data_IF_358515804771
#
_entry.id   IF_358515804771
#
_cell.length_a   1.000
_cell.length_b   1.000
_cell.length_c   1.000
_cell.angle_alpha   90.00
_cell.angle_beta   90.00
_cell.angle_gamma   90.00
#
_symmetry.space_group_name_H-M   'P 1'
#
loop_
_entity.id
_entity.type
_entity.pdbx_description
1 polymer ?
#
# COMPACT_ATOMS: atom_id res chain seq x y z
N UNK A 1 28.37 30.96 -11.23
CA UNK A 1 27.79 31.95 -10.84
C UNK A 1 26.52 32.04 -11.54
N UNK A 2 25.66 31.72 -11.12
CA UNK A 2 24.17 32.54 -12.07
C UNK A 2 24.05 33.61 -13.11
N UNK A 3 23.84 33.47 -14.13
CA UNK A 3 23.97 35.07 -14.40
C UNK A 3 22.61 35.62 -14.04
N UNK A 4 21.62 35.18 -13.62
CA UNK A 4 20.87 36.14 -13.05
C UNK A 4 21.10 35.97 -11.16
N UNK A 5 21.14 37.50 -11.05
CA UNK A 5 21.19 37.05 -9.58
C UNK A 5 20.59 37.37 -8.55
N UNK A 6 19.23 36.96 -8.67
CA UNK A 6 18.15 36.11 -7.89
C UNK A 6 18.46 34.72 -7.47
N UNK A 7 18.62 34.41 -8.68
CA UNK A 7 18.66 32.78 -8.85
C UNK A 7 20.06 32.69 -7.94
N UNK A 8 21.08 33.15 -8.01
CA UNK A 8 22.37 32.98 -7.57
C UNK A 8 22.00 33.22 -5.66
N UNK A 9 21.53 34.70 -5.31
CA UNK A 9 21.14 34.90 -3.97
C UNK A 9 20.34 33.88 -3.54
N UNK A 10 19.49 33.03 -4.08
CA UNK A 10 18.87 32.08 -2.93
C UNK A 10 19.48 30.92 -3.60
N UNK A 11 20.59 30.23 -3.93
CA UNK A 11 21.58 29.82 -3.90
C UNK A 11 22.10 29.78 -2.98
N UNK A 12 23.18 30.91 -2.88
CA UNK A 12 23.70 31.25 -1.75
C UNK A 12 22.85 31.20 -0.38
N UNK A 13 21.51 31.49 -0.19
CA UNK A 13 21.22 31.39 0.86
C UNK A 13 20.62 29.65 1.36
N UNK A 14 20.23 28.98 0.27
CA UNK A 14 20.09 27.23 0.63
C UNK A 14 21.55 26.72 0.97
N UNK A 15 22.50 26.97 0.66
CA UNK A 15 23.78 26.50 1.04
C UNK A 15 23.94 27.08 2.52
N UNK A 16 23.74 27.98 3.21
CA UNK A 16 23.38 28.13 4.44
C UNK A 16 22.37 27.67 5.31
N UNK A 17 21.51 27.05 4.72
CA UNK A 17 20.21 26.35 5.51
C UNK A 17 19.34 27.81 6.07
N UNK A 18 19.39 29.15 5.56
CA UNK A 18 18.66 30.37 5.72
C UNK A 18 17.82 30.83 4.27
N UNK A 19 17.18 29.87 3.62
CA UNK A 19 16.73 30.07 2.38
C UNK A 19 15.52 31.30 3.23
N UNK A 20 15.16 31.99 2.26
CA UNK A 20 13.94 33.04 2.54
C UNK A 20 12.88 32.58 1.64
N UNK A 21 11.81 32.40 1.87
CA UNK A 21 10.92 32.07 1.25
C UNK A 21 9.66 32.78 0.69
N UNK A 22 9.77 34.26 0.96
CA UNK A 22 9.38 35.02 0.06
C UNK A 22 9.71 35.53 -1.06
N UNK A 23 8.96 35.59 -2.41
CA UNK A 23 9.30 35.58 -4.08
C UNK A 23 9.83 34.03 -4.29
N UNK A 24 9.98 32.92 -3.68
CA UNK A 24 11.02 32.08 -3.81
C UNK A 24 9.83 31.21 -4.86
N UNK A 25 8.50 31.54 -5.25
CA UNK A 25 8.15 30.83 -6.26
C UNK A 25 8.51 31.68 -7.52
N UNK A 26 8.42 32.48 -7.41
CA UNK A 26 8.88 33.75 -8.46
C UNK A 26 10.56 33.53 -9.37
N UNK A 27 11.55 33.17 -8.24
CA UNK A 27 12.90 32.77 -8.46
C UNK A 27 12.54 31.50 -9.01
N UNK A 28 11.87 30.37 -8.79
CA UNK A 28 11.37 29.25 -9.64
C UNK A 28 11.67 29.35 -10.72
N UNK A 29 10.39 30.26 -11.15
CA UNK A 29 9.76 30.12 -12.67
C UNK A 29 10.59 31.13 -13.39
N UNK A 30 12.16 32.16 -12.85
CA UNK A 30 13.13 32.44 -13.26
C UNK A 30 13.86 31.67 -13.70
N UNK A 31 14.14 30.64 -12.80
CA UNK A 31 15.24 29.45 -13.69
C UNK A 31 14.32 28.18 -14.10
N UNK A 32 13.51 27.99 -14.20
CA UNK A 32 12.73 27.57 -14.88
C UNK A 32 13.06 27.85 -16.62
N UNK A 33 12.65 29.65 -16.42
CA UNK A 33 12.59 29.95 -17.68
C UNK A 33 14.39 30.01 -18.61
N UNK A 34 15.06 30.44 -17.10
CA UNK A 34 16.53 29.76 -17.44
C UNK A 34 16.96 28.37 -18.40
N UNK A 35 16.35 27.79 -17.32
CA UNK A 35 16.46 26.02 -18.24
C UNK A 35 15.99 26.05 -19.29
N UNK A 36 14.87 26.38 -19.70
CA UNK A 36 14.80 26.30 -21.20
C UNK A 36 14.72 27.16 -21.77
N UNK A 37 15.99 28.40 -22.02
CA UNK A 37 16.87 28.99 -22.82
C UNK A 37 17.66 27.99 -23.29
N UNK A 38 17.53 26.57 -22.72
CA UNK A 38 18.83 25.96 -23.47
C UNK A 38 18.11 24.81 -24.47
N UNK A 39 17.12 24.76 -24.14
CA UNK A 39 16.32 23.38 -25.15
C UNK A 39 16.33 23.26 -26.00
N UNK A 40 16.71 23.77 -27.24
CA UNK A 40 17.10 23.74 -28.34
C UNK A 40 18.44 23.26 -28.98
N UNK A 41 19.24 23.15 -27.62
CA UNK A 41 20.41 22.73 -27.51
C UNK A 41 20.89 21.17 -27.98
N UNK A 42 22.07 20.86 -28.80
CA UNK A 42 21.85 19.15 -28.45
C UNK A 42 22.59 18.54 -27.37
N UNK A 43 22.68 19.45 -26.42
CA UNK A 43 23.20 18.84 -24.56
C UNK A 43 22.84 20.15 -23.83
N UNK A 44 21.60 19.91 -23.73
CA UNK A 44 20.71 21.29 -22.79
C UNK A 44 21.42 21.57 -21.37
N UNK A 45 22.15 20.31 -20.85
CA UNK A 45 22.26 20.03 -19.65
C UNK A 45 24.22 20.74 -19.87
N UNK A 46 24.77 20.32 -21.00
CA UNK A 46 26.14 20.87 -21.34
C UNK A 46 26.22 22.06 -21.51
N UNK A 47 25.26 22.97 -22.07
CA UNK A 47 25.49 24.18 -22.60
C UNK A 47 25.03 24.95 -20.94
N UNK A 48 24.09 24.90 -20.68
CA UNK A 48 23.52 25.13 -19.32
C UNK A 48 25.01 25.51 -18.66
N UNK A 49 25.87 24.47 -18.26
CA UNK A 49 26.84 24.02 -17.40
C UNK A 49 27.92 24.95 -18.04
N UNK A 50 28.25 24.86 -19.19
CA UNK A 50 28.62 26.07 -20.24
C UNK A 50 28.66 27.36 -19.35
N UNK A 51 27.69 27.75 -19.68
CA UNK A 51 26.95 29.15 -19.41
C UNK A 51 27.47 29.50 -17.64
N UNK A 52 27.43 28.98 -16.53
CA UNK A 52 27.69 28.63 -15.02
C UNK A 52 28.91 29.38 -15.19
N UNK A 53 30.23 28.18 -16.20
CA UNK A 53 31.19 28.28 -16.27
C UNK A 53 31.75 29.45 -16.60
N UNK A 54 31.53 30.07 -17.71
CA UNK A 54 31.49 31.22 -18.23
C UNK A 54 31.56 32.79 -16.71
N UNK A 55 30.69 32.85 -15.93
CA UNK A 55 30.52 33.47 -14.31
C UNK A 55 30.95 32.92 -13.53
N UNK A 56 31.31 31.68 -13.55
CA UNK A 56 32.49 31.52 -12.33
C UNK A 56 32.83 29.81 -12.57
N UNK A 57 33.86 29.53 -12.30
CA UNK A 57 34.72 28.07 -12.71
C UNK A 57 34.36 27.17 -11.51
N UNK A 58 33.73 27.84 -10.22
CA UNK A 58 34.02 26.58 -8.99
C UNK A 58 32.29 26.58 -8.83
N UNK A 59 32.06 24.87 -8.36
CA UNK A 59 30.89 24.68 -7.86
C UNK A 59 29.42 24.81 -9.11
N UNK A 60 29.87 24.31 -10.61
CA UNK A 60 28.80 24.32 -11.73
C UNK A 60 27.97 23.00 -11.19
N UNK A 61 28.42 21.98 -11.18
CA UNK A 61 27.45 20.92 -11.11
C UNK A 61 26.43 21.14 -9.42
N UNK A 62 26.98 21.71 -8.35
CA UNK A 62 25.56 21.96 -7.16
C UNK A 62 24.98 23.15 -7.77
N UNK A 63 25.21 24.24 -8.24
CA UNK A 63 24.25 25.18 -9.13
C UNK A 63 23.43 24.25 -10.24
N UNK A 64 23.54 23.79 -11.39
CA UNK A 64 22.72 22.84 -12.35
C UNK A 64 21.94 22.22 -11.09
N UNK A 65 22.18 21.27 -9.96
CA UNK A 65 21.42 20.52 -9.01
C UNK A 65 20.30 21.64 -8.55
N UNK A 66 21.27 22.33 -8.31
CA UNK A 66 20.06 23.81 -7.21
C UNK A 66 18.74 24.26 -8.53
N UNK A 67 19.33 24.67 -9.83
CA UNK A 67 18.54 24.96 -10.62
C UNK A 67 17.37 23.75 -10.71
N UNK A 68 17.58 22.87 -11.32
CA UNK A 68 16.61 21.88 -11.46
C UNK A 68 15.61 21.31 -10.49
N UNK A 69 16.15 21.53 -9.46
CA UNK A 69 15.43 21.38 -7.56
C UNK A 69 14.71 22.39 -7.65
N UNK A 70 15.63 23.49 -7.67
CA UNK A 70 14.30 24.81 -7.38
C UNK A 70 13.14 24.95 -8.54
N UNK A 71 13.55 24.44 -10.10
CA UNK A 71 12.23 24.66 -10.69
C UNK A 71 11.21 23.42 -10.23
N UNK A 72 12.00 22.29 -9.95
CA UNK A 72 10.95 21.16 -9.78
C UNK A 72 10.04 21.47 -8.14
N UNK A 73 10.87 22.43 -7.33
CA UNK A 73 9.72 22.47 -6.36
C UNK A 73 9.06 23.53 -6.71
N UNK A 74 8.27 24.33 -7.21
CA UNK A 74 7.52 24.97 -7.88
C UNK A 74 6.69 24.51 -9.18
N UNK A 75 6.19 23.36 -9.62
CA UNK A 75 5.63 23.37 -11.12
C UNK A 75 4.99 24.14 -11.68
N UNK A 76 5.24 24.06 -12.32
CA UNK A 76 4.40 25.04 -13.62
C UNK A 76 3.78 24.25 -14.81
N UNK A 77 3.02 24.82 -16.00
CA UNK A 77 2.97 24.73 -17.48
C UNK A 77 3.78 23.92 -18.08
N UNK A 78 5.14 24.72 -17.97
CA UNK A 78 6.44 24.25 -18.49
C UNK A 78 7.49 23.26 -18.35
N UNK A 79 6.57 22.54 -16.92
CA UNK A 79 7.87 21.72 -16.17
C UNK A 79 7.94 20.60 -16.71
N UNK A 80 6.91 19.98 -17.86
CA UNK A 80 7.25 19.06 -18.89
C UNK A 80 8.34 18.93 -19.85
N UNK A 81 8.36 20.64 -20.07
CA UNK A 81 9.75 20.84 -21.07
C UNK A 81 11.16 20.72 -20.18
N UNK A 82 11.04 21.02 -19.13
CA UNK A 82 12.48 20.77 -18.19
C UNK A 82 12.54 19.40 -18.33
N UNK A 83 11.69 18.38 -17.62
CA UNK A 83 11.97 17.02 -18.12
C UNK A 83 12.51 16.21 -19.16
N UNK A 84 11.54 16.86 -20.43
CA UNK A 84 12.17 16.31 -21.37
C UNK A 84 13.43 16.61 -21.95
N UNK A 85 14.07 18.19 -22.15
CA UNK A 85 15.04 18.52 -22.41
C UNK A 85 15.78 18.23 -21.60
N UNK A 86 15.94 17.81 -20.30
CA UNK A 86 17.35 17.70 -19.39
C UNK A 86 16.92 15.84 -18.89
N UNK A 87 16.43 15.36 -19.51
CA UNK A 87 15.99 13.82 -19.53
C UNK A 87 17.11 13.01 -19.07
N UNK A 88 18.29 13.35 -20.02
CA UNK A 88 19.58 12.65 -19.46
C UNK A 88 20.57 13.03 -18.46
N UNK A 89 20.62 14.11 -17.97
CA UNK A 89 21.04 14.42 -17.05
C UNK A 89 20.13 14.18 -15.47
N UNK A 90 18.82 14.58 -15.50
CA UNK A 90 18.27 14.05 -14.75
C UNK A 90 18.29 12.79 -14.26
N UNK A 91 18.40 11.74 -15.22
CA UNK A 91 19.07 10.50 -15.63
C UNK A 91 20.02 9.67 -14.45
N UNK A 92 21.26 10.75 -15.34
CA UNK A 92 22.51 10.58 -14.75
C UNK A 92 23.17 10.90 -13.54
N UNK A 93 22.17 12.20 -12.83
CA UNK A 93 22.26 12.80 -11.71
C UNK A 93 21.21 12.22 -10.29
N UNK A 94 20.36 11.53 -10.65
CA UNK A 94 19.24 11.19 -9.86
C UNK A 94 19.29 10.88 -8.91
N UNK A 95 20.37 10.28 -8.28
CA UNK A 95 20.54 9.92 -6.88
C UNK A 95 20.69 11.63 -5.63
N UNK A 96 21.37 12.28 -6.83
CA UNK A 96 21.75 13.57 -6.50
C UNK A 96 20.36 14.64 -6.26
N UNK A 97 19.70 14.63 -7.44
CA UNK A 97 18.04 15.30 -7.16
C UNK A 97 17.78 15.11 -6.10
N UNK A 98 17.23 13.56 -5.87
CA UNK A 98 15.96 12.95 -5.12
C UNK A 98 16.77 13.62 -3.80
N UNK A 99 18.31 13.71 -3.61
CA UNK A 99 18.72 14.35 -1.68
C UNK A 99 18.79 15.64 -1.85
N UNK A 100 18.83 16.51 -3.15
CA UNK A 100 18.62 18.05 -3.18
C UNK A 100 17.16 18.28 -2.65
N UNK A 101 16.00 17.45 -3.81
CA UNK A 101 14.73 17.96 -3.78
C UNK A 101 13.91 17.49 -2.05
N UNK A 102 14.51 16.42 -1.45
CA UNK A 102 14.56 16.12 -0.29
C UNK A 102 15.01 16.81 0.69
N UNK A 103 15.87 17.48 0.65
CA UNK A 103 16.27 18.51 1.23
C UNK A 103 15.98 20.13 1.18
N UNK A 104 15.54 20.39 0.07
CA UNK A 104 14.89 21.56 -0.06
C UNK A 104 13.25 21.23 0.22
N UNK A 105 12.45 20.37 0.71
CA UNK A 105 11.73 19.92 1.32
C UNK A 105 11.34 20.26 2.44
N UNK A 106 12.55 19.52 3.48
CA UNK A 106 13.16 19.91 4.40
C UNK A 106 13.03 21.59 5.25
N UNK A 107 14.08 22.08 3.75
CA UNK A 107 14.29 23.28 4.50
C UNK A 107 13.17 24.69 4.32
N UNK A 108 12.00 24.43 3.43
CA UNK A 108 10.64 24.50 3.20
C UNK A 108 10.01 24.70 4.23
N UNK A 109 9.55 23.59 5.16
CA UNK A 109 9.28 23.71 5.82
C UNK A 109 9.24 23.50 7.14
N UNK A 110 11.04 23.78 7.30
CA UNK A 110 11.43 24.31 8.85
C UNK A 110 10.91 25.94 9.14
N UNK A 111 10.85 26.58 8.00
CA UNK A 111 10.84 27.94 8.43
C UNK A 111 9.14 28.76 8.68
N UNK A 112 8.44 27.56 9.25
CA UNK A 112 7.17 27.88 9.92
C UNK A 112 5.85 28.28 8.95
N UNK A 113 6.36 28.33 7.38
CA UNK A 113 5.65 28.19 6.66
C UNK A 113 5.13 26.98 6.04
N UNK A 114 4.57 26.44 6.04
CA UNK A 114 4.60 25.14 5.23
C UNK A 114 4.09 25.21 3.79
N UNK A 115 5.27 25.06 2.64
CA UNK A 115 5.03 25.04 1.54
C UNK A 115 5.25 23.53 1.08
N UNK A 116 4.30 23.14 0.94
CA UNK A 116 4.55 21.75 0.67
C UNK A 116 4.63 21.68 -1.11
N UNK A 117 5.47 20.72 -1.52
CA UNK A 117 5.51 20.74 -3.02
C UNK A 117 5.01 19.78 -3.53
N UNK A 118 3.71 20.36 -4.33
CA UNK A 118 3.26 19.38 -5.51
C UNK A 118 4.00 18.55 -5.97
N UNK A 119 4.14 17.10 -5.97
CA UNK A 119 4.52 16.56 -7.10
C UNK A 119 3.84 16.19 -8.03
N UNK A 120 2.45 16.14 -7.48
CA UNK A 120 1.44 15.89 -8.56
C UNK A 120 1.45 16.88 -9.43
N UNK A 121 1.32 18.23 -9.04
CA UNK A 121 1.32 19.46 -9.80
C UNK A 121 2.32 19.14 -11.10
N UNK A 122 4.11 18.53 -10.91
CA UNK A 122 4.91 18.19 -11.95
C UNK A 122 4.64 17.28 -12.72
N UNK A 123 4.05 16.21 -11.92
CA UNK A 123 3.98 14.90 -12.69
C UNK A 123 2.92 15.07 -13.92
N UNK A 124 1.96 15.60 -13.63
CA UNK A 124 0.70 16.12 -14.54
C UNK A 124 1.07 16.59 -15.87
N UNK A 125 2.45 17.74 -15.99
CA UNK A 125 3.00 17.74 -16.76
C UNK A 125 3.93 17.44 -17.63
N UNK A 126 3.81 16.13 -17.11
CA UNK A 126 4.75 14.59 -17.59
C UNK A 126 4.35 14.34 -19.00
N UNK A 127 4.88 13.82 -19.65
CA UNK A 127 4.89 12.89 -21.05
C UNK A 127 4.72 11.59 -20.61
N UNK A 128 4.21 10.48 -21.61
CA UNK A 128 4.92 9.29 -21.70
C UNK A 128 6.03 8.50 -21.55
N UNK A 129 6.47 9.27 -22.08
CA UNK A 129 8.24 9.17 -22.30
C UNK A 129 9.12 9.49 -21.14
N UNK A 130 8.62 10.42 -20.70
CA UNK A 130 9.23 11.13 -19.13
C UNK A 130 8.79 11.09 -18.01
N UNK A 131 7.43 10.22 -17.76
CA UNK A 131 6.92 10.06 -16.43
C UNK A 131 7.47 9.49 -15.65
N UNK A 132 8.56 8.49 -16.27
CA UNK A 132 9.36 7.75 -15.20
C UNK A 132 10.67 8.31 -14.74
N UNK A 133 11.11 9.06 -15.32
CA UNK A 133 12.13 10.21 -14.67
C UNK A 133 11.62 11.21 -14.01
N UNK A 134 10.47 11.65 -14.26
CA UNK A 134 9.69 12.64 -13.14
C UNK A 134 9.48 12.67 -11.93
N UNK A 135 8.87 11.01 -11.93
CA UNK A 135 8.43 10.77 -10.56
C UNK A 135 9.82 9.90 -10.07
N UNK A 136 10.56 9.44 -10.66
CA UNK A 136 12.27 9.85 -9.80
C UNK A 136 12.70 10.69 -9.29
N UNK A 137 12.49 11.56 -9.61
CA UNK A 137 13.49 12.66 -9.66
C UNK A 137 12.47 13.61 -8.50
N UNK A 138 11.61 12.85 -7.96
CA UNK A 138 10.39 13.67 -7.14
C UNK A 138 10.89 12.68 -5.99
N UNK A 139 11.60 11.39 -5.98
CA UNK A 139 11.99 9.67 -5.83
C UNK A 139 10.48 9.73 -5.08
N UNK A 140 9.64 9.45 -6.00
CA UNK A 140 8.06 8.89 -5.46
C UNK A 140 7.65 7.43 -6.64
N UNK A 141 7.32 6.46 -6.23
CA UNK A 141 6.97 5.13 -6.90
C UNK A 141 5.35 5.21 -7.52
N UNK A 142 5.52 4.55 -8.63
CA UNK A 142 4.55 4.24 -9.09
C UNK A 142 2.90 4.47 -8.91
N UNK A 143 3.05 3.41 -7.63
CA UNK A 143 2.28 2.69 -6.58
C UNK A 143 1.58 4.24 -5.72
N UNK A 144 2.59 5.04 -5.51
CA UNK A 144 2.05 6.31 -4.16
C UNK A 144 1.46 7.36 -5.94
N UNK A 145 1.67 7.50 -6.82
CA UNK A 145 1.40 8.07 -7.67
C UNK A 145 -0.18 7.58 -8.36
N UNK A 146 -0.22 5.99 -8.45
CA UNK A 146 -1.40 5.24 -8.67
C UNK A 146 -2.49 5.54 -7.74
N UNK A 147 -1.98 5.63 -6.33
CA UNK A 147 -2.75 5.97 -5.07
C UNK A 147 -3.18 7.00 -5.38
N UNK A 148 -2.89 8.22 -5.43
CA UNK A 148 -3.29 9.71 -5.51
C UNK A 148 -3.84 10.12 -6.36
N UNK A 149 -3.77 9.35 -7.77
CA UNK A 149 -4.56 9.50 -8.60
C UNK A 149 -5.98 9.16 -8.29
N UNK A 150 -5.99 7.85 -7.45
CA UNK A 150 -7.45 6.98 -6.90
C UNK A 150 -7.83 8.08 -6.07
N UNK A 151 -6.84 8.58 -5.25
CA UNK A 151 -7.79 9.70 -4.13
C UNK A 151 -8.31 10.63 -4.38
N UNK A 152 -7.84 11.54 -5.56
CA UNK A 152 -8.23 12.61 -6.26
C UNK A 152 -8.99 12.00 -7.25
N UNK A 153 -9.25 11.39 -7.89
CA UNK A 153 -9.99 10.68 -9.19
C UNK A 153 -9.62 11.24 -10.48
N UNK A 154 -8.22 11.08 -10.17
CA UNK A 154 -7.57 11.94 -11.40
C UNK A 154 -7.33 10.82 -12.33
N UNK A 155 -8.17 10.72 -13.16
CA UNK A 155 -7.88 9.49 -14.50
C UNK A 155 -7.04 10.36 -15.66
N UNK A 156 -6.17 11.48 -15.87
CA UNK A 156 -5.77 11.64 -16.54
C UNK A 156 -4.09 10.79 -15.68
N UNK A 157 -3.93 11.19 -14.96
CA UNK A 157 -2.73 11.12 -13.90
C UNK A 157 -2.90 9.60 -13.70
N UNK A 158 -3.74 8.90 -13.26
CA UNK A 158 -3.67 7.61 -13.50
C UNK A 158 -3.18 7.19 -15.05
N UNK A 159 -3.93 7.40 -15.95
CA UNK A 159 -3.37 6.73 -17.15
C UNK A 159 -1.81 6.65 -17.78
N UNK A 160 -1.55 8.18 -17.32
CA UNK A 160 0.15 8.29 -17.14
C UNK A 160 0.92 7.33 -16.16
N UNK A 161 0.36 6.85 -15.29
CA UNK A 161 0.94 6.00 -14.18
C UNK A 161 1.31 4.72 -14.63
N UNK A 162 0.14 4.32 -15.15
CA UNK A 162 -0.24 2.61 -16.02
C UNK A 162 0.15 2.68 -17.36
N UNK A 163 1.57 2.57 -17.36
CA UNK A 163 2.08 2.23 -18.73
C UNK A 163 2.50 1.29 -19.54
N UNK A 164 1.69 0.20 -19.10
CA UNK A 164 1.21 -1.01 -19.80
C UNK A 164 0.23 -1.14 -19.86
N UNK A 165 -0.48 -1.89 -21.26
CA UNK A 165 -1.41 -2.52 -21.67
C UNK A 165 -2.08 -4.24 -20.60
N UNK A 166 -1.00 -4.18 -19.79
CA UNK A 166 -0.78 -5.71 -19.27
C UNK A 166 -1.82 -6.17 -18.12
N UNK A 167 -2.46 -7.42 -17.91
CA UNK A 167 -2.67 -8.10 -16.70
C UNK A 167 -1.91 -6.87 -15.81
N UNK A 168 -0.76 -6.80 -15.28
CA UNK A 168 -0.30 -6.49 -14.55
C UNK A 168 -0.78 -5.11 -14.06
N UNK A 169 -0.68 -3.97 -15.19
CA UNK A 169 -1.54 -2.70 -14.88
C UNK A 169 -2.76 -2.63 -14.12
N UNK A 170 -4.09 -3.37 -14.81
CA UNK A 170 -5.23 -3.87 -13.84
C UNK A 170 -4.75 -4.34 -12.63
N UNK A 171 -4.32 -5.60 -12.38
CA UNK A 171 -3.98 -5.66 -11.07
C UNK A 171 -3.55 -4.34 -10.20
N UNK A 172 -2.41 -4.24 -10.37
CA UNK A 172 -2.29 -2.67 -9.84
C UNK A 172 -3.51 -1.87 -9.54
N UNK A 173 -4.02 -1.35 -10.69
CA UNK A 173 -5.12 -0.05 -10.36
C UNK A 173 -6.17 -0.72 -9.53
N UNK A 174 -6.45 -2.18 -9.66
CA UNK A 174 -8.02 -2.57 -8.79
C UNK A 174 -7.15 -2.86 -7.19
N UNK A 175 -6.15 -3.51 -7.11
CA UNK A 175 -5.43 -2.95 -5.92
C UNK A 175 -5.38 -2.16 -4.98
N UNK A 176 -5.10 -0.64 -5.86
CA UNK A 176 -4.96 0.38 -5.08
C UNK A 176 -6.32 0.99 -4.97
N UNK A 177 -7.10 0.66 -5.72
CA UNK A 177 -8.40 0.89 -5.66
C UNK A 177 -9.25 0.73 -4.34
N UNK A 178 -8.76 -1.00 -4.19
CA UNK A 178 -9.51 -1.66 -3.31
C UNK A 178 -9.40 -0.78 -1.37
N UNK A 179 -8.22 -0.07 -1.48
CA UNK A 179 -7.57 0.66 -0.64
C UNK A 179 -8.18 1.89 -0.12
N UNK A 180 -9.58 2.25 -1.03
CA UNK A 180 -10.63 3.29 -0.86
C UNK A 180 -12.25 2.80 -0.71
N UNK A 181 -13.05 3.41 -0.23
CA UNK A 181 -14.25 3.10 -0.32
C UNK A 181 -15.16 2.95 -1.87
N UNK A 182 -15.95 2.07 -2.04
CA UNK A 182 -16.33 2.24 -3.37
C UNK A 182 -17.06 3.29 -3.62
N UNK A 183 -16.33 3.87 -4.88
CA UNK A 183 -17.04 4.84 -5.42
C UNK A 183 -17.54 4.48 -7.25
N UNK A 184 -18.56 3.92 -7.23
CA UNK A 184 -18.88 3.52 -8.80
C UNK A 184 -19.40 4.92 -9.55
N UNK A 185 -19.54 6.37 -9.20
CA UNK A 185 -19.04 7.17 -9.74
C UNK A 185 -17.79 7.85 -9.95
N UNK A 186 -16.86 7.53 -9.32
CA UNK A 186 -15.63 8.05 -9.74
C UNK A 186 -15.38 7.94 -11.52
N UNK A 187 -14.70 8.36 -12.17
CA UNK A 187 -14.28 8.09 -13.76
C UNK A 187 -13.18 7.06 -13.09
N UNK A 188 -12.23 6.99 -12.73
CA UNK A 188 -11.28 6.07 -12.22
C UNK A 188 -12.04 4.49 -12.23
N UNK A 189 -12.68 4.46 -11.23
CA UNK A 189 -13.83 3.24 -10.83
C UNK A 189 -14.30 2.75 -11.98
N UNK A 190 -15.20 3.74 -12.78
CA UNK A 190 -15.65 3.06 -14.39
C UNK A 190 -15.09 3.04 -15.53
N UNK A 191 -13.60 3.18 -15.32
CA UNK A 191 -12.46 2.43 -16.27
C UNK A 191 -11.76 1.43 -15.81
N UNK A 192 -11.83 0.72 -14.42
CA UNK A 192 -11.27 0.00 -14.60
C UNK A 192 -12.55 -1.44 -14.05
N UNK A 193 -13.66 -0.82 -13.66
CA UNK A 193 -14.66 -2.14 -13.33
C UNK A 193 -15.56 -1.47 -14.25
N UNK A 194 -15.65 -2.54 -15.84
CA UNK A 194 -16.17 -1.97 -17.10
C UNK A 194 -17.63 -3.76 -17.31
N UNK A 195 -17.42 -4.57 -16.53
CA UNK A 195 -17.67 -5.55 -16.29
C UNK A 195 -17.65 -6.63 -15.06
N UNK A 196 -18.40 -7.78 -15.15
CA UNK A 196 -19.09 -8.38 -13.91
C UNK A 196 -17.81 -9.03 -12.84
N UNK A 197 -16.66 -9.20 -14.11
CA UNK A 197 -15.44 -10.18 -13.53
C UNK A 197 -14.71 -9.00 -12.89
N UNK A 198 -14.73 -7.69 -13.26
CA UNK A 198 -13.83 -6.51 -12.74
C UNK A 198 -14.08 -6.39 -11.38
N UNK A 199 -15.92 -6.39 -11.04
CA UNK A 199 -16.51 -6.42 -10.07
C UNK A 199 -16.16 -7.62 -8.94
N UNK A 200 -16.04 -8.72 -9.20
CA UNK A 200 -15.13 -9.76 -8.58
C UNK A 200 -14.15 -9.81 -8.40
N UNK A 201 -13.19 -9.61 -9.51
CA UNK A 201 -11.64 -9.07 -9.17
C UNK A 201 -11.34 -7.82 -8.08
N UNK A 202 -12.35 -6.88 -8.29
CA UNK A 202 -12.29 -5.79 -6.96
C UNK A 202 -12.63 -5.85 -5.42
N UNK A 203 -13.86 -7.08 -5.37
CA UNK A 203 -14.25 -7.55 -4.58
C UNK A 203 -12.97 -8.70 -3.95
N UNK A 204 -12.29 -9.19 -4.82
CA UNK A 204 -10.83 -9.99 -4.14
C UNK A 204 -9.90 -9.26 -3.52
N UNK A 205 -9.89 -8.30 -4.39
CA UNK A 205 -8.51 -6.78 -4.05
C UNK A 205 -9.20 -6.39 -2.42
N UNK A 206 -10.27 -6.11 -2.22
CA UNK A 206 -10.85 -5.77 -1.12
C UNK A 206 -10.79 -6.30 0.49
N UNK A 207 -10.85 -7.70 -0.35
CA UNK A 207 -10.60 -9.15 0.91
C UNK A 207 -9.04 -8.96 1.06
N UNK A 208 -8.60 -8.93 0.16
CA UNK A 208 -6.76 -8.80 0.31
C UNK A 208 -6.21 -7.65 1.31
N UNK A 209 -6.92 -6.42 1.08
CA UNK A 209 -6.56 -5.26 1.70
C UNK A 209 -6.84 -5.25 2.88
N UNK A 210 -8.04 -5.97 3.23
CA UNK A 210 -8.05 -5.90 4.54
C UNK A 210 -7.04 -7.27 5.67
N UNK A 211 -7.52 -8.02 4.80
CA UNK A 211 -6.22 -9.06 5.13
C UNK A 211 -5.25 -8.88 5.73
N UNK A 212 -4.54 -8.00 4.68
CA UNK A 212 -3.11 -7.04 4.97
C UNK A 212 -2.92 -6.61 6.24
N UNK A 213 -3.77 -5.63 6.00
CA UNK A 213 -4.10 -4.84 7.82
C UNK A 213 -4.54 -5.13 9.03
N UNK A 214 -4.78 -6.73 8.90
CA UNK A 214 -5.01 -7.39 10.40
C UNK A 214 -3.26 -7.78 10.90
N UNK A 215 -2.53 -8.01 9.84
CA UNK A 215 -0.85 -7.60 10.10
C UNK A 215 0.23 -6.77 10.58
N UNK A 216 -0.63 -5.46 10.01
CA UNK A 216 -0.03 -4.11 10.33
C UNK A 216 -1.46 -3.61 11.91
N UNK A 217 -1.38 -1.88 11.95
CA UNK A 217 -1.77 -1.31 12.27
C UNK A 217 -3.28 -1.20 11.93
N UNK A 218 -3.88 -2.16 12.77
CA UNK A 218 -5.39 -1.96 11.79
C UNK A 218 -6.09 -0.84 12.62
N UNK A 219 -6.82 0.07 11.56
CA UNK A 219 -7.68 1.18 12.12
C UNK A 219 -9.40 0.76 11.44
N UNK A 220 -9.69 -0.55 10.68
CA UNK A 220 -11.19 -0.51 10.35
C UNK A 220 -11.02 0.34 9.12
N UNK A 221 -12.31 0.14 8.59
CA UNK A 221 -12.94 0.96 6.85
C UNK A 221 -11.69 0.27 5.83
N UNK A 222 -11.79 1.05 4.85
CA UNK A 222 -10.95 1.56 3.13
C UNK A 222 -9.30 2.20 4.17
N UNK A 223 -8.21 1.80 3.86
CA UNK A 223 -7.24 2.39 4.34
C UNK A 223 -7.46 4.05 3.80
N UNK A 224 -7.72 4.73 3.26
CA UNK A 224 -7.49 5.55 2.89
C UNK A 224 -9.10 6.57 2.68
N UNK A 225 -9.51 7.62 3.17
CA UNK A 225 -10.81 8.35 2.13
C UNK A 225 -10.34 9.44 1.27
N UNK A 226 -11.17 9.48 0.15
CA UNK A 226 -10.97 10.23 -0.34
C UNK A 226 -11.26 11.48 -0.07
N UNK A 227 -10.51 12.77 -0.54
CA UNK A 227 -10.14 14.38 -0.08
C UNK A 227 -11.92 14.85 -0.53
N UNK A 228 -11.72 16.21 -0.32
CA UNK A 228 -13.23 16.78 -0.91
C UNK A 228 -12.51 17.94 -0.93
N UNK A 229 -13.03 18.62 -1.55
CA UNK A 229 -12.91 20.78 -1.99
C UNK A 229 -11.75 20.74 -2.77
N UNK A 230 -10.97 21.67 -2.64
CA UNK A 230 -9.97 22.02 -3.53
C UNK A 230 -8.94 20.88 -3.35
N UNK A 231 -8.21 21.11 -4.62
CA UNK A 231 -7.08 19.52 -4.60
C UNK A 231 -5.52 20.49 -3.92
N UNK A 232 -4.92 19.89 -3.32
CA UNK A 232 -3.79 20.18 -2.24
C UNK A 232 -2.88 19.14 -2.36
N UNK A 233 -1.36 19.16 -2.07
CA UNK A 233 -0.54 18.64 -2.22
C UNK A 233 -0.70 16.97 -1.26
N UNK A 234 -1.35 16.28 -1.52
CA UNK A 234 -1.15 15.08 -0.85
C UNK A 234 0.26 14.08 -1.00
N UNK A 235 0.65 14.20 -2.07
CA UNK A 235 1.81 13.60 -2.65
C UNK A 235 3.22 14.16 -2.94
N UNK A 236 3.91 13.98 -1.59
CA UNK A 236 5.41 14.93 -1.55
C UNK A 236 6.40 14.09 -1.85
N UNK A 237 7.65 14.80 -2.00
CA UNK A 237 8.88 14.43 -2.13
C UNK A 237 9.48 13.11 -1.39
N UNK A 238 9.87 12.13 -1.94
CA UNK A 238 10.31 11.04 -1.49
C UNK A 238 9.33 9.94 -1.33
N UNK A 239 8.29 10.02 -1.69
CA UNK A 239 7.14 8.86 -1.80
C UNK A 239 6.11 9.06 -0.31
N UNK A 240 6.60 10.55 0.72
CA UNK A 240 5.41 10.34 1.46
C UNK A 240 4.37 10.88 1.16
N UNK A 241 2.95 10.16 1.74
CA UNK A 241 1.81 10.28 1.64
C UNK A 241 0.95 11.18 2.47
N UNK A 242 0.26 12.04 2.04
CA UNK A 242 -0.30 12.71 3.36
C UNK A 242 -1.83 12.36 3.56
N UNK A 243 -2.04 11.04 2.60
CA UNK A 243 -3.92 10.86 2.69
C UNK A 243 -4.56 10.90 4.03
N UNK A 244 -5.41 11.11 4.43
CA UNK A 244 -5.94 10.68 5.51
C UNK A 244 -6.91 9.03 5.64
N UNK A 245 -6.11 9.06 6.84
CA UNK A 245 -7.14 7.24 6.78
C UNK A 245 -8.60 7.26 7.43
N UNK A 246 -9.47 6.20 6.45
CA UNK A 246 -11.10 6.81 6.34
C UNK A 246 -11.01 6.35 8.39
N UNK A 247 -11.90 6.97 9.09
CA UNK A 247 -12.10 6.64 10.26
C UNK A 247 -13.09 6.32 10.68
N UNK A 248 -14.34 5.64 9.73
CA UNK A 248 -15.73 4.67 9.60
C UNK A 248 -15.66 3.49 9.48
N UNK A 249 -15.58 2.72 10.60
CA UNK A 249 -16.00 1.13 10.73
C UNK A 249 -17.09 0.72 10.22
N UNK A 250 -17.54 1.22 10.35
CA UNK A 250 -19.52 1.16 9.47
C UNK A 250 -19.44 0.56 7.95
N UNK A 251 -18.15 1.03 7.36
CA UNK A 251 -17.68 1.06 6.01
C UNK A 251 -17.12 -0.09 5.61
N UNK A 252 -16.63 -0.76 6.41
CA UNK A 252 -15.69 -2.24 6.33
C UNK A 252 -16.34 -2.94 5.45
N UNK A 253 -15.76 -3.67 4.50
CA UNK A 253 -15.70 -4.90 3.37
C UNK A 253 -17.20 -5.71 3.88
N UNK A 254 -17.12 -6.13 4.97
CA UNK A 254 -17.80 -7.32 5.70
C UNK A 254 -18.89 -6.77 6.44
N UNK A 255 -19.08 -5.86 6.40
CA UNK A 255 -20.26 -5.01 7.18
C UNK A 255 -21.17 -4.34 6.38
N UNK A 256 -20.91 -4.26 5.33
CA UNK A 256 -21.61 -3.80 3.90
C UNK A 256 -22.76 -4.76 3.53
N UNK A 257 -24.30 -4.53 3.36
CA UNK A 257 -25.76 -5.31 2.58
C UNK A 257 -25.00 -5.99 1.73
N UNK A 258 -24.33 -5.68 0.80
CA UNK A 258 -24.04 -6.27 -0.17
C UNK A 258 -22.89 -7.69 0.07
N UNK A 259 -22.52 -7.67 1.22
CA UNK A 259 -21.19 -8.67 1.10
C UNK A 259 -21.61 -9.95 1.16
N UNK A 260 -22.83 -10.53 1.76
CA UNK A 260 -23.45 -12.24 1.22
C UNK A 260 -23.52 -12.48 -0.49
N UNK A 261 -24.38 -11.60 -1.10
CA UNK A 261 -24.26 -11.20 -2.21
C UNK A 261 -22.99 -11.74 -3.05
N UNK A 262 -22.07 -10.13 -2.75
CA UNK A 262 -20.82 -10.44 -3.56
C UNK A 262 -20.02 -11.73 -3.22
N UNK A 263 -19.60 -12.10 -2.25
CA UNK A 263 -18.99 -13.42 -1.68
C UNK A 263 -19.52 -14.57 -2.37
N UNK A 264 -20.94 -14.43 -2.33
CA UNK A 264 -21.47 -15.93 -2.77
C UNK A 264 -21.49 -16.24 -3.99
N UNK A 265 -20.72 -15.32 -5.08
CA UNK A 265 -20.21 -14.99 -6.31
C UNK A 265 -18.71 -15.88 -6.81
N UNK A 266 -17.99 -15.53 -5.92
CA UNK A 266 -16.69 -16.62 -6.06
C UNK A 266 -16.13 -16.76 -4.24
N UNK A 267 -16.90 -17.73 -3.88
CA UNK A 267 -16.67 -18.08 -2.47
C UNK A 267 -15.18 -18.57 -1.92
N UNK A 268 -14.59 -19.25 -2.78
CA UNK A 268 -13.30 -20.10 -2.37
C UNK A 268 -12.16 -19.17 -2.99
N UNK A 269 -12.23 -18.46 -4.06
CA UNK A 269 -11.51 -17.60 -4.24
C UNK A 269 -10.88 -16.65 -3.22
N UNK A 270 -12.07 -16.56 -2.61
CA UNK A 270 -12.25 -15.45 -1.44
C UNK A 270 -11.40 -15.62 0.21
N UNK A 271 -12.08 -16.87 0.31
CA UNK A 271 -11.58 -17.40 1.07
C UNK A 271 -10.66 -18.01 1.02
N UNK A 272 -9.95 -18.63 0.09
CA UNK A 272 -8.56 -18.65 0.08
C UNK A 272 -7.22 -17.56 -0.03
N UNK A 273 -8.26 -16.16 -0.46
CA UNK A 273 -7.12 -15.09 -0.32
C UNK A 273 -7.32 -14.62 1.06
N UNK A 274 -8.79 -14.58 1.72
CA UNK A 274 -8.71 -14.60 3.47
C UNK A 274 -8.25 -15.08 4.18
N UNK A 275 -8.37 -16.31 4.49
CA UNK A 275 -8.17 -17.03 5.38
C UNK A 275 -6.78 -18.11 5.18
N UNK A 276 -6.20 -18.19 3.86
CA UNK A 276 -4.72 -18.46 3.67
C UNK A 276 -3.84 -18.14 4.80
N UNK A 277 -3.42 -19.39 5.75
CA UNK A 277 -2.46 -19.33 6.88
C UNK A 277 -1.31 -18.62 6.14
N UNK A 278 -0.89 -17.58 6.64
CA UNK A 278 0.31 -17.56 6.76
C UNK A 278 1.01 -16.71 8.46
N UNK A 279 2.72 -17.34 8.10
CA UNK A 279 3.41 -17.24 9.35
C UNK A 279 3.40 -15.73 9.80
N UNK A 280 2.73 -15.27 9.73
CA UNK A 280 2.69 -13.56 10.29
C UNK A 280 2.34 -13.15 11.72
N UNK A 281 2.64 -12.36 12.38
CA UNK A 281 2.27 -12.00 13.79
C UNK A 281 0.85 -10.95 13.57
N UNK A 282 0.02 -11.30 14.46
CA UNK A 282 -1.35 -10.39 14.32
C UNK A 282 -1.77 -9.98 15.84
N UNK A 283 -2.01 -8.75 15.98
CA UNK A 283 -2.56 -8.23 17.40
C UNK A 283 -3.55 -7.92 16.78
N UNK A 284 -4.56 -8.21 15.97
CA UNK A 284 -5.05 -7.75 15.70
C UNK A 284 -7.03 -8.84 15.58
N UNK A 285 -6.66 -10.07 16.33
CA UNK A 285 -7.78 -11.12 16.89
C UNK A 285 -9.21 -10.89 16.88
N UNK A 286 -9.45 -9.92 17.61
CA UNK A 286 -10.39 -9.81 17.71
C UNK A 286 -11.72 -8.96 16.43
N UNK A 287 -10.79 -8.53 15.70
CA UNK A 287 -11.39 -7.76 13.98
C UNK A 287 -11.24 -9.49 13.05
N UNK A 288 -10.31 -9.93 13.52
CA UNK A 288 -10.17 -10.99 12.78
C UNK A 288 -11.58 -11.95 13.27
N UNK A 289 -12.10 -12.19 14.23
CA UNK A 289 -13.42 -12.63 14.04
C UNK A 289 -13.78 -11.95 14.45
N UNK A 290 -14.65 -10.85 14.11
CA UNK A 290 -15.39 -10.14 13.23
C UNK A 290 -15.91 -10.32 12.09
N UNK A 291 -14.65 -10.73 11.31
CA UNK A 291 -14.62 -10.96 10.08
C UNK A 291 -15.06 -12.36 10.05
N UNK A 292 -14.29 -13.21 10.44
CA UNK A 292 -14.98 -14.60 10.58
C UNK A 292 -16.17 -14.35 10.79
N UNK A 293 -16.85 -14.13 11.66
CA UNK A 293 -18.24 -14.44 11.95
C UNK A 293 -19.23 -13.64 10.98
N UNK A 294 -18.69 -12.93 10.08
CA UNK A 294 -19.58 -12.37 8.90
C UNK A 294 -19.52 -13.25 7.93
N UNK A 295 -18.58 -13.76 7.18
CA UNK A 295 -18.62 -14.41 6.53
C UNK A 295 -19.34 -16.01 6.96
N UNK A 296 -19.31 -16.23 8.37
CA UNK A 296 -20.36 -17.60 8.62
C UNK A 296 -21.91 -17.13 8.30
N UNK A 297 -22.19 -15.99 8.82
CA UNK A 297 -23.12 -15.26 8.80
C UNK A 297 -23.85 -15.03 7.59
N UNK A 298 -22.58 -14.77 6.57
CA UNK A 298 -23.37 -14.81 4.87
C UNK A 298 -23.40 -16.23 4.55
N UNK A 299 -23.51 -17.26 5.46
CA UNK A 299 -23.90 -18.87 5.08
C UNK A 299 -22.50 -19.92 4.64
N UNK A 300 -21.46 -18.96 4.62
CA UNK A 300 -20.29 -20.20 4.71
C UNK A 300 -20.21 -21.28 5.85
N UNK A 301 -20.03 -22.80 5.48
CA UNK A 301 -20.03 -23.34 6.76
C UNK A 301 -18.35 -23.23 7.38
N UNK A 302 -18.60 -23.34 8.64
CA UNK A 302 -17.01 -23.05 9.17
C UNK A 302 -16.12 -24.26 8.46
N UNK A 303 -16.63 -25.35 8.35
CA UNK A 303 -15.80 -27.19 7.64
C UNK A 303 -15.37 -26.40 5.90
N UNK A 304 -16.01 -25.19 5.07
CA UNK A 304 -15.91 -24.70 3.89
C UNK A 304 -14.79 -24.13 4.43
N UNK A 305 -14.68 -23.10 5.40
CA UNK A 305 -13.55 -22.02 5.37
C UNK A 305 -12.27 -22.58 6.11
N UNK A 306 -12.41 -23.66 7.03
CA UNK A 306 -11.49 -24.47 7.30
C UNK A 306 -10.31 -25.27 5.74
N UNK A 307 -10.94 -25.80 5.84
CA UNK A 307 -10.48 -26.74 4.14
C UNK A 307 -9.89 -25.84 3.03
N UNK A 308 -10.74 -24.49 2.26
CA UNK A 308 -10.34 -23.85 1.94
C UNK A 308 -9.75 -22.68 2.22
N UNK A 309 -9.19 -22.40 3.50
CA UNK A 309 -8.46 -21.50 4.22
C UNK A 309 -7.20 -22.01 4.63
N UNK A 310 -7.59 -21.97 6.38
CA UNK A 310 -5.94 -22.42 7.02
C UNK A 310 -5.24 -23.84 6.36
N UNK A 311 -6.12 -25.10 6.08
CA UNK A 311 -5.83 -26.28 5.62
C UNK A 311 -6.02 -26.22 4.43
N UNK A 312 -5.70 -25.00 3.09
CA UNK A 312 -5.62 -24.96 1.76
C UNK A 312 -4.16 -25.89 1.12
N UNK A 313 -4.01 -26.70 0.26
CA UNK A 313 -2.57 -26.76 -0.02
C UNK A 313 -2.16 -25.13 -0.75
N UNK A 314 -1.01 -25.25 -0.13
CA UNK A 314 -0.24 -23.94 -0.41
C UNK A 314 0.52 -24.48 -2.08
N UNK A 315 -0.18 -23.17 -2.90
CA UNK A 315 -0.01 -23.03 -4.65
C UNK A 315 1.52 -23.50 -4.72
N UNK A 316 2.14 -23.22 -3.77
CA UNK A 316 3.96 -23.21 -4.33
C UNK A 316 4.14 -24.73 -3.77
N UNK A 317 4.07 -25.58 -3.79
CA UNK A 317 4.44 -26.84 -3.50
C UNK A 317 3.98 -27.96 -4.26
N UNK A 318 4.05 -28.52 -4.87
CA UNK A 318 4.06 -30.13 -5.31
C UNK A 318 3.08 -30.45 -6.34
N UNK A 319 4.09 -30.45 -7.95
CA UNK A 319 3.50 -30.94 -8.80
C UNK A 319 2.82 -32.54 -8.49
N UNK A 320 2.80 -32.98 -7.43
CA UNK A 320 2.56 -34.69 -7.03
C UNK A 320 1.50 -34.33 -5.61
N UNK A 321 0.70 -33.58 -5.74
CA UNK A 321 0.12 -33.45 -4.41
C UNK A 321 -1.49 -34.41 -4.56
N UNK A 322 -1.60 -35.30 -3.88
CA UNK A 322 -2.75 -35.89 -4.03
C UNK A 322 -3.63 -34.91 -3.25
N UNK A 323 -4.84 -34.46 -3.60
CA UNK A 323 -5.81 -33.82 -2.96
C UNK A 323 -6.52 -34.54 -1.94
N UNK A 324 -5.50 -34.94 -0.43
CA UNK A 324 -6.21 -35.76 0.47
C UNK A 324 -7.60 -34.60 1.48
N UNK A 325 -8.62 -35.44 1.39
CA UNK A 325 -9.95 -35.05 1.87
C UNK A 325 -9.80 -34.28 3.16
N UNK A 326 -10.53 -33.39 3.83
CA UNK A 326 -10.51 -32.08 4.55
C UNK A 326 -10.89 -33.43 5.85
N UNK A 327 -10.32 -33.92 6.95
CA UNK A 327 -10.97 -34.49 7.81
C UNK A 327 -10.35 -33.69 9.37
N UNK A 328 -11.63 -34.05 10.42
CA UNK A 328 -11.19 -33.45 11.80
C UNK A 328 -9.73 -33.58 12.20
N UNK A 329 -9.07 -34.46 11.98
CA UNK A 329 -7.88 -34.94 12.80
C UNK A 329 -6.58 -33.89 11.32
N UNK A 330 -6.61 -33.54 10.44
CA UNK A 330 -6.15 -32.62 10.02
C UNK A 330 -5.94 -31.41 10.11
N UNK A 331 -7.85 -31.08 10.09
CA UNK A 331 -7.83 -29.50 10.90
C UNK A 331 -6.94 -29.66 11.96
N UNK A 332 -7.27 -29.95 13.02
CA UNK A 332 -6.92 -29.68 14.49
C UNK A 332 -5.36 -29.64 14.42
N UNK A 333 -4.51 -30.73 13.46
CA UNK A 333 -3.10 -30.77 13.79
C UNK A 333 -2.77 -29.59 12.81
N UNK A 334 -3.32 -29.23 12.25
CA UNK A 334 -2.83 -27.89 11.50
C UNK A 334 -3.33 -26.67 12.50
N UNK A 335 -4.26 -26.47 12.93
CA UNK A 335 -4.60 -25.57 14.05
C UNK A 335 -3.03 -25.56 15.00
N UNK A 336 -2.93 -26.67 16.10
CA UNK A 336 -1.59 -26.70 16.66
C UNK A 336 -0.58 -26.13 16.12
N UNK A 337 -0.22 -26.76 15.27
CA UNK A 337 1.58 -26.35 14.26
C UNK A 337 1.24 -24.88 14.04
N UNK A 338 -0.01 -23.63 14.43
CA UNK A 338 0.22 -22.85 14.08
C UNK A 338 0.91 -22.06 15.05
N UNK A 339 1.41 -20.98 14.95
CA UNK A 339 1.59 -19.64 16.16
C UNK A 339 0.82 -19.32 17.31
N UNK A 340 1.31 -19.40 18.12
CA UNK A 340 0.22 -18.25 19.16
C UNK A 340 -0.76 -17.60 18.43
N UNK A 341 -0.33 -16.36 17.77
CA UNK A 341 -1.09 -15.29 17.31
C UNK A 341 -1.70 -15.70 15.62
N UNK A 342 -0.91 -16.85 15.35
CA UNK A 342 -2.01 -18.02 13.98
C UNK A 342 -3.30 -18.29 14.96
N UNK A 343 -3.51 -18.51 16.17
CA UNK A 343 -4.12 -19.76 16.60
C UNK A 343 -5.09 -18.61 16.87
N UNK A 344 -4.90 -17.15 17.77
CA UNK A 344 -5.74 -16.52 18.26
C UNK A 344 -6.50 -15.96 16.83
N UNK A 345 -5.55 -15.74 15.62
CA UNK A 345 -6.86 -15.40 14.23
C UNK A 345 -7.99 -16.33 13.78
N UNK A 346 -7.41 -17.67 14.33
CA UNK A 346 -8.01 -18.91 13.80
C UNK A 346 -9.12 -19.34 14.60
N UNK A 347 -9.20 -18.90 15.90
CA UNK A 347 -9.83 -19.25 17.44
C UNK A 347 -11.37 -19.68 17.03
N UNK A 348 -12.13 -18.25 16.50
CA UNK A 348 -13.81 -18.16 16.13
C UNK A 348 -13.76 -19.12 14.96
N UNK A 349 -13.23 -19.20 14.23
CA UNK A 349 -13.61 -20.52 12.99
C UNK A 349 -13.27 -21.62 13.64
N UNK A 350 -12.12 -21.82 14.27
CA UNK A 350 -11.89 -23.56 14.89
C UNK A 350 -13.17 -23.69 15.78
N UNK A 351 -13.61 -22.96 16.90
CA UNK A 351 -14.64 -23.07 17.59
C UNK A 351 -16.07 -23.30 16.63
N UNK A 352 -16.37 -22.55 16.13
CA UNK A 352 -17.30 -22.92 15.09
C UNK A 352 -17.75 -24.62 13.83
N UNK A 353 -16.67 -24.63 14.20
CA UNK A 353 -15.54 -25.82 13.04
C UNK A 353 -16.39 -26.99 14.18
N UNK A 354 -15.83 -27.03 15.05
CA UNK A 354 -15.74 -28.32 16.15
C UNK A 354 -17.12 -28.26 16.88
N UNK A 355 -18.11 -27.26 16.46
CA UNK A 355 -19.74 -27.81 16.80
C UNK A 355 -20.07 -28.61 15.80
N UNK A 356 -19.52 -28.78 14.86
CA UNK A 356 -20.07 -29.74 13.68
C UNK A 356 -19.94 -31.10 14.56
N UNK A 357 -18.84 -31.57 15.41
CA UNK A 357 -18.67 -33.03 16.09
C UNK A 357 -18.95 -33.09 17.69
N UNK A 358 -19.40 -34.31 17.70
CA UNK A 358 -19.53 -34.86 19.01
C UNK A 358 -18.35 -34.62 20.02
N UNK A 359 -18.31 -34.67 21.28
CA UNK A 359 -16.94 -34.50 22.33
C UNK A 359 -16.50 -35.95 21.93
N UNK A 360 -17.00 -37.07 21.72
CA UNK A 360 -16.26 -37.99 21.70
C UNK A 360 -15.58 -38.22 19.98
N UNK A 361 -15.94 -37.79 19.54
CA UNK A 361 -15.09 -37.91 18.17
C UNK A 361 -13.85 -36.94 17.80
N UNK A 362 -14.31 -35.62 18.62
CA UNK A 362 -12.91 -34.80 19.11
C UNK A 362 -12.08 -35.87 19.38
N UNK A 363 -12.22 -36.31 20.73
CA UNK A 363 -11.41 -36.99 21.38
C UNK A 363 -10.65 -38.16 20.67
N UNK A 364 -11.35 -39.17 20.22
CA UNK A 364 -10.66 -40.20 19.42
C UNK A 364 -10.11 -39.89 18.62
N UNK A 365 -9.76 -38.54 18.08
CA UNK A 365 -9.27 -37.99 16.83
C UNK A 365 -8.01 -36.93 17.08
N UNK A 366 -8.22 -37.03 18.76
CA UNK A 366 -7.10 -36.24 19.46
C UNK A 366 -5.86 -37.17 19.71
N UNK A 367 -4.95 -37.45 18.78
CA UNK A 367 -3.78 -38.38 18.94
C UNK A 367 -2.70 -37.66 20.29
N UNK A 368 -2.48 -36.31 20.07
CA UNK A 368 -1.44 -35.93 20.93
C UNK A 368 -2.18 -34.95 22.47
N UNK A 369 -1.21 -34.84 23.46
CA UNK A 369 -1.91 -34.12 24.54
C UNK A 369 -2.00 -32.41 24.14
N UNK A 370 -0.96 -32.29 22.64
CA UNK A 370 -1.40 -31.00 22.35
C UNK A 370 -2.58 -30.93 21.64
N UNK A 371 -2.99 -31.51 20.47
CA UNK A 371 -4.35 -31.51 20.09
C UNK A 371 -5.70 -31.44 21.34
N UNK A 372 -5.55 -32.08 22.07
CA UNK A 372 -6.58 -32.16 23.47
C UNK A 372 -6.53 -30.65 24.15
N UNK A 373 -5.24 -30.16 24.26
CA UNK A 373 -5.38 -29.10 25.18
C UNK A 373 -5.98 -27.76 23.93
N UNK A 374 -5.99 -28.01 22.59
CA UNK A 374 -6.07 -27.07 21.85
C UNK A 374 -7.70 -26.95 21.53
N UNK A 375 -8.19 -28.87 21.85
CA UNK A 375 -9.53 -28.83 21.73
C UNK A 375 -10.14 -27.92 23.39
N UNK A 376 -9.73 -28.31 24.21
CA UNK A 376 -9.98 -27.25 25.69
C UNK A 376 -10.04 -25.83 25.30
N UNK A 377 -9.36 -25.55 24.94
CA UNK A 377 -9.43 -24.13 24.24
C UNK A 377 -10.37 -23.72 23.63
N UNK A 378 -10.76 -24.26 22.45
CA UNK A 378 -11.44 -23.84 21.65
C UNK A 378 -12.98 -23.94 22.06
N UNK A 379 -12.99 -25.16 23.19
CA UNK A 379 -14.59 -25.00 23.37
C UNK A 379 -14.92 -24.67 24.80
N UNK A 380 -13.86 -24.77 25.83
CA UNK A 380 -13.80 -24.43 27.13
C UNK A 380 -14.65 -25.85 27.69
N UNK A 381 -14.50 -27.13 27.03
CA UNK A 381 -15.05 -28.46 27.70
C UNK A 381 -13.88 -29.01 28.28
N UNK A 382 -14.13 -29.12 29.58
CA UNK A 382 -13.67 -29.70 30.62
C UNK A 382 -13.09 -31.45 30.65
N UNK A 383 -13.90 -31.67 29.49
CA UNK A 383 -13.96 -32.67 29.32
C UNK A 383 -12.69 -33.52 28.37
N UNK A 384 -12.23 -32.25 27.53
CA UNK A 384 -10.90 -32.92 27.09
C UNK A 384 -9.60 -32.62 28.18
N UNK A 385 -10.18 -32.07 28.88
CA UNK A 385 -8.98 -32.27 29.71
C UNK A 385 -8.97 -33.40 30.45
N UNK A 386 -10.10 -34.17 30.70
CA UNK A 386 -10.45 -35.48 31.77
C UNK A 386 -10.18 -36.70 30.87
N UNK A 387 -9.80 -36.39 29.15
CA UNK A 387 -9.53 -37.59 28.32
C UNK A 387 -8.30 -37.66 28.25
N UNK A 388 -7.29 -36.48 28.58
CA UNK A 388 -5.92 -36.52 28.06
C UNK A 388 -4.90 -36.66 29.76
N UNK A 389 -3.74 -36.58 29.37
CA UNK A 389 -2.66 -37.46 30.74
C UNK A 389 -2.39 -35.80 31.65
N UNK A 390 -1.12 -36.25 32.31
CA UNK A 390 -0.43 -35.20 32.88
C UNK A 390 0.08 -34.48 32.09
N UNK A 391 0.41 -34.24 30.56
CA UNK A 391 1.08 -33.48 30.02
C UNK A 391 -0.09 -32.37 29.10
N UNK A 392 -1.14 -32.83 28.60
CA UNK A 392 -1.97 -32.15 28.40
C UNK A 392 -2.46 -31.04 29.32
N UNK A 393 -2.39 -31.51 30.84
CA UNK A 393 -3.14 -30.84 31.61
C UNK A 393 -1.76 -29.86 32.29
N UNK A 394 -0.60 -30.27 31.79
CA UNK A 394 0.89 -29.42 32.33
C UNK A 394 0.66 -28.16 31.27
N UNK A 395 0.34 -28.49 30.53
CA UNK A 395 0.22 -27.50 29.13
C UNK A 395 -0.44 -26.14 29.11
N UNK A 396 -1.90 -26.61 28.94
CA UNK A 396 -3.12 -26.09 29.88
C UNK A 396 -2.84 -25.43 30.85
N UNK A 397 -2.37 -25.70 31.88
CA UNK A 397 -1.73 -25.06 33.55
C UNK A 397 -0.84 -23.84 32.36
N UNK A 398 0.08 -24.17 32.02
CA UNK A 398 1.65 -22.73 31.44
C UNK A 398 1.25 -22.06 30.66
N UNK A 399 -0.27 -22.53 29.92
CA UNK A 399 -0.64 -21.57 28.95
C UNK A 399 -1.84 -20.80 29.86
N UNK A 400 -2.39 -21.08 30.22
CA UNK A 400 -3.37 -20.21 31.67
C UNK A 400 -2.65 -19.06 32.63
N UNK A 401 -1.41 -19.39 33.01
CA UNK A 401 0.10 -18.66 33.74
C UNK A 401 0.57 -17.56 32.54
N UNK A 402 0.64 -17.71 31.39
CA UNK A 402 1.00 -17.19 30.94
C UNK A 402 3.04 -17.95 30.43
N UNK A 403 3.11 -18.76 30.74
CA UNK A 403 4.39 -19.65 30.61
C UNK A 403 5.05 -20.33 30.02
#
# INVERSE_FOLDING_TARGET
MFPILEIESRYQQYLKWNLDIAGLEEVAQLTEQWLLEFEGERDPAMAAIQNLCLQSSVEYDKRMLFAICLALCFPSEHTGRVFSAYRRHIDQEMPNIQFWMTTMNAVLNSNGQAIDIDVVKGLRQASPETIEIASNAYGVDRADIILDAIAWDDLKLFELAITDREDSARHMGLSALAKFDPAPDSKIHQALIVSDEDEKDFFFYQAQEVRARLFEDYFGGSNYARPTGDRWATLLPNGVVTLAVSASDDQSFYKRSDFKERLMKEPERIIKSFFLHLNTVSDNGMQAASITQAFLDAGIPASYLVEHGPCAPKLAQLEDYVEEDMSLKKALSRFESMSIDGQDFYTTLYTQYLKEFTTQQIIELCDTPESLASAYRLTGDRVFLQAGDESTRSIVMSQDLGL
#
